data_IF_198668692094
#
_entry.id   IF_198668692094
#
_cell.length_a   1.000
_cell.length_b   1.000
_cell.length_c   1.000
_cell.angle_alpha   90.00
_cell.angle_beta   90.00
_cell.angle_gamma   90.00
#
_symmetry.space_group_name_H-M   'P 1'
#
loop_
_entity.id
_entity.type
_entity.pdbx_description
1 polymer ?
#
# COMPACT_ATOMS: atom_id res chain seq x y z
N UNK A 1 -33.16 -13.17 4.06
CA UNK A 1 -32.28 -13.63 4.06
C UNK A 1 -31.64 -12.54 3.14
N UNK A 2 -30.02 -11.84 3.17
CA UNK A 2 -29.73 -10.91 3.26
C UNK A 2 -28.67 -11.83 1.91
N UNK A 3 -28.75 -11.65 0.43
CA UNK A 3 -28.27 -12.47 -0.45
C UNK A 3 -26.78 -11.50 -1.27
N UNK A 4 -25.56 -11.84 -0.20
CA UNK A 4 -24.26 -11.26 -0.58
C UNK A 4 -23.66 -12.17 -1.70
N UNK A 5 -23.40 -11.13 -2.78
CA UNK A 5 -22.49 -12.12 -3.94
C UNK A 5 -21.33 -10.87 -2.99
N UNK A 6 -19.91 -11.54 -3.16
CA UNK A 6 -18.84 -11.43 -2.72
C UNK A 6 -17.74 -10.70 -4.13
N UNK A 7 -17.46 -9.46 -3.81
CA UNK A 7 -17.00 -8.75 -5.12
C UNK A 7 -15.54 -8.92 -4.53
N UNK A 8 -14.84 -8.20 -2.86
CA UNK A 8 -13.83 -8.40 -3.05
C UNK A 8 -13.32 -9.03 -1.46
N UNK A 9 -12.55 -9.18 -1.17
CA UNK A 9 -12.07 -9.92 0.60
C UNK A 9 -10.43 -9.65 0.91
N UNK A 10 -9.77 -8.51 0.06
CA UNK A 10 -8.33 -7.76 0.54
C UNK A 10 -8.77 -7.55 2.01
N UNK A 11 -7.45 -7.81 2.47
CA UNK A 11 -7.36 -7.13 3.74
C UNK A 11 -8.08 -7.18 5.14
N UNK A 12 -8.49 -6.64 5.60
CA UNK A 12 -9.45 -6.63 6.84
C UNK A 12 -10.93 -6.88 6.70
N UNK A 13 -11.45 -5.93 5.55
CA UNK A 13 -12.54 -5.28 4.75
C UNK A 13 -13.05 -6.36 4.02
N UNK A 14 -14.64 -7.16 3.75
CA UNK A 14 -15.02 -7.30 2.94
C UNK A 14 -16.02 -6.57 2.21
N UNK A 15 -16.08 -6.36 0.84
CA UNK A 15 -17.47 -6.29 0.10
C UNK A 15 -17.84 -6.80 -0.80
N UNK A 16 -19.48 -6.30 -0.94
CA UNK A 16 -20.22 -7.25 -1.27
C UNK A 16 -21.27 -6.75 -1.73
N UNK A 17 -22.01 -6.87 -2.81
CA UNK A 17 -23.49 -6.32 -3.50
C UNK A 17 -24.58 -7.35 -2.58
N UNK A 18 -25.37 -6.39 -1.51
CA UNK A 18 -26.63 -6.91 -1.37
C UNK A 18 -27.50 -6.99 -2.78
N UNK A 19 -27.80 -8.43 -3.74
CA UNK A 19 -29.01 -8.82 -4.63
C UNK A 19 -29.74 -8.47 -4.04
N UNK A 20 -30.58 -8.74 -2.77
CA UNK A 20 -32.21 -8.26 -2.84
C UNK A 20 -31.97 -6.72 -2.70
N UNK A 21 -31.08 -5.70 -2.42
CA UNK A 21 -31.70 -4.39 -2.34
C UNK A 21 -31.01 -4.04 -3.50
N UNK A 22 -29.70 -4.42 -4.35
CA UNK A 22 -28.74 -4.00 -5.60
C UNK A 22 -27.90 -2.84 -4.49
N UNK A 23 -27.47 -3.21 -3.31
CA UNK A 23 -26.64 -1.96 -2.57
C UNK A 23 -25.25 -2.64 -2.33
N UNK A 24 -24.30 -1.92 -2.55
CA UNK A 24 -23.18 -2.06 -2.06
C UNK A 24 -22.93 -2.08 -0.30
N UNK A 25 -22.42 -3.18 0.47
CA UNK A 25 -22.50 -3.56 1.75
C UNK A 25 -21.03 -3.91 1.39
N UNK A 26 -20.53 -3.99 3.17
CA UNK A 26 -19.23 -4.39 3.38
C UNK A 26 -18.80 -4.47 4.97
N UNK A 27 -18.16 -5.81 5.32
CA UNK A 27 -17.84 -6.09 6.59
C UNK A 27 -16.30 -4.94 6.81
N UNK A 28 -16.61 -4.54 8.40
CA UNK A 28 -15.45 -4.10 9.27
C UNK A 28 -14.67 -5.19 9.71
N UNK A 29 -13.58 -5.16 9.99
CA UNK A 29 -12.67 -5.66 10.91
C UNK A 29 -13.37 -6.95 12.48
N UNK A 30 -14.24 -6.23 13.08
CA UNK A 30 -14.78 -6.70 13.82
C UNK A 30 -16.22 -7.44 13.58
N UNK A 31 -16.54 -7.68 12.12
CA UNK A 31 -17.41 -8.27 11.08
C UNK A 31 -18.88 -7.60 10.83
N UNK A 32 -18.97 -6.16 11.73
CA UNK A 32 -19.81 -5.58 11.59
C UNK A 32 -20.75 -5.50 9.93
N UNK A 33 -21.35 -5.36 9.64
CA UNK A 33 -21.94 -5.17 8.41
C UNK A 33 -22.65 -4.01 7.95
N UNK A 34 -21.73 -2.89 7.09
CA UNK A 34 -21.82 -1.56 6.88
C UNK A 34 -22.58 -1.18 5.53
N UNK A 35 -23.24 -0.63 4.93
CA UNK A 35 -23.74 -0.08 3.98
C UNK A 35 -22.58 1.40 3.70
N UNK A 36 -22.66 1.80 2.16
CA UNK A 36 -22.40 2.58 1.16
C UNK A 36 -23.41 3.62 1.46
N UNK A 37 -23.11 4.90 1.52
CA UNK A 37 -24.06 5.84 1.48
C UNK A 37 -23.69 7.09 0.90
N UNK A 38 -24.69 7.49 0.20
CA UNK A 38 -24.62 8.98 -0.68
C UNK A 38 -25.55 9.89 -0.44
N UNK A 39 -25.15 10.95 -0.10
CA UNK A 39 -26.08 12.18 0.60
C UNK A 39 -27.11 12.56 -0.08
N UNK A 40 -27.12 13.01 -1.59
CA UNK A 40 -28.20 12.94 -2.29
C UNK A 40 -28.75 11.78 -2.30
N UNK A 41 -27.85 10.91 -2.48
CA UNK A 41 -28.55 8.88 -3.94
C UNK A 41 -29.39 8.21 -2.73
N UNK A 42 -28.69 8.25 -1.28
CA UNK A 42 -29.23 7.28 -0.65
C UNK A 42 -28.31 5.86 -0.31
N UNK A 43 -28.80 5.08 -0.49
CA UNK A 43 -27.75 3.55 -0.36
C UNK A 43 -27.28 3.47 -2.12
N UNK A 44 -25.81 3.08 -1.89
CA UNK A 44 -25.47 3.28 -3.45
C UNK A 44 -25.44 1.60 -3.61
N UNK A 45 -25.51 1.73 -5.25
CA UNK A 45 -25.49 0.05 -5.78
C UNK A 45 -24.84 0.32 -7.16
N UNK A 46 -24.74 0.00 -7.72
CA UNK A 46 -24.07 -0.52 -9.13
C UNK A 46 -24.00 1.08 -10.30
N UNK A 47 -25.97 0.82 -10.31
CA UNK A 47 -26.34 1.92 -10.97
C UNK A 47 -26.56 3.17 -10.52
N UNK A 48 -26.10 3.58 -8.94
CA UNK A 48 -26.56 4.60 -8.32
C UNK A 48 -26.13 6.29 -9.04
N UNK A 49 -24.86 5.86 -10.06
CA UNK A 49 -23.93 7.07 -10.75
C UNK A 49 -24.06 6.58 -11.92
N UNK A 50 -25.00 5.97 -12.66
CA UNK A 50 -24.80 5.46 -14.13
C UNK A 50 -25.08 7.05 -15.17
N UNK A 51 -24.26 7.51 -15.87
CA UNK A 51 -24.21 8.75 -17.11
C UNK A 51 -24.37 8.10 -18.31
N UNK A 52 -24.90 8.41 -19.14
CA UNK A 52 -25.14 8.21 -20.86
C UNK A 52 -23.55 8.55 -21.35
N UNK A 53 -22.50 9.06 -20.88
CA UNK A 53 -21.37 9.30 -21.14
C UNK A 53 -20.06 8.25 -20.92
N UNK A 54 -20.11 8.14 -19.73
CA UNK A 54 -19.26 6.99 -18.68
C UNK A 54 -19.88 5.57 -18.34
N UNK A 55 -21.27 5.35 -18.90
CA UNK A 55 -21.87 4.08 -18.46
C UNK A 55 -22.07 4.03 -16.33
N UNK A 56 -22.28 2.82 -15.75
CA UNK A 56 -21.91 2.75 -14.51
C UNK A 56 -21.12 2.94 -13.87
N UNK A 57 -21.13 2.98 -12.45
CA UNK A 57 -20.09 2.80 -11.26
C UNK A 57 -19.94 1.84 -10.97
N UNK A 58 -19.02 1.06 -10.52
CA UNK A 58 -18.96 0.32 -9.69
C UNK A 58 -17.80 0.60 -8.56
N UNK A 59 -18.40 -0.18 -7.65
CA UNK A 59 -17.66 -0.13 -6.24
C UNK A 59 -16.75 -1.32 -5.97
N UNK A 60 -15.33 -1.66 -6.48
CA UNK A 60 -14.72 -2.58 -6.58
C UNK A 60 -13.57 -2.83 -5.36
N UNK A 61 -13.52 -2.21 -4.59
CA UNK A 61 -12.63 -2.00 -3.36
C UNK A 61 -12.98 -1.39 -2.23
N UNK A 62 -12.77 -1.73 -1.20
CA UNK A 62 -13.30 -0.84 0.37
C UNK A 62 -12.08 -0.97 0.97
N UNK A 63 -11.63 -0.11 1.95
CA UNK A 63 -10.20 -0.02 2.95
C UNK A 63 -10.39 0.49 3.80
N UNK A 64 -10.04 -0.07 5.36
CA UNK A 64 -10.30 1.12 6.04
C UNK A 64 -9.36 2.30 5.99
N UNK A 65 -9.03 3.64 6.57
CA UNK A 65 -8.54 4.63 6.52
C UNK A 65 -7.84 5.28 7.55
N UNK A 66 -6.73 5.66 8.15
CA UNK A 66 -6.44 6.34 9.42
C UNK A 66 -7.09 7.52 10.32
N UNK A 67 -7.77 7.72 9.56
CA UNK A 67 -9.21 8.29 10.22
C UNK A 67 -10.38 8.24 10.77
N UNK A 68 -10.29 6.91 10.73
CA UNK A 68 -11.00 5.89 11.66
C UNK A 68 -12.43 5.82 10.66
N UNK A 69 -12.17 6.14 9.48
CA UNK A 69 -13.47 6.06 8.31
C UNK A 69 -13.02 4.80 7.22
N UNK A 70 -13.16 4.89 6.12
CA UNK A 70 -12.66 4.32 4.78
C UNK A 70 -12.89 4.78 3.43
N UNK A 71 -12.06 4.12 2.66
CA UNK A 71 -11.62 4.33 1.78
C UNK A 71 -12.51 3.51 0.70
N UNK A 72 -12.93 3.78 -0.90
CA UNK A 72 -13.81 2.93 -1.66
C UNK A 72 -13.34 3.17 -2.77
N UNK A 73 -12.78 2.14 -3.88
CA UNK A 73 -12.84 2.71 -5.08
C UNK A 73 -13.57 2.31 -5.97
N UNK A 74 -14.21 3.36 -6.61
CA UNK A 74 -15.40 3.39 -7.88
C UNK A 74 -14.40 3.11 -8.95
N UNK A 75 -15.16 2.01 -10.10
CA UNK A 75 -14.17 2.25 -11.02
C UNK A 75 -15.73 2.43 -12.36
N UNK A 76 -15.54 3.17 -13.09
CA UNK A 76 -16.19 3.62 -14.61
C UNK A 76 -16.41 2.40 -15.24
N UNK A 77 -17.50 2.28 -16.01
CA UNK A 77 -17.15 1.60 -17.13
C UNK A 77 -16.61 1.81 -18.66
N UNK A 78 -16.07 3.36 -18.34
CA UNK A 78 -14.80 3.43 -19.34
C UNK A 78 -13.92 3.85 -18.79
N UNK A 79 -13.66 2.87 -17.76
CA UNK A 79 -12.31 3.24 -16.56
C UNK A 79 -11.47 4.16 -15.98
N UNK A 80 -12.40 5.14 -15.95
CA UNK A 80 -12.26 6.24 -15.01
C UNK A 80 -12.36 6.20 -13.31
N UNK A 81 -11.60 6.44 -12.81
CA UNK A 81 -11.48 5.70 -11.43
C UNK A 81 -11.76 6.66 -10.28
N UNK A 82 -12.37 6.85 -9.07
CA UNK A 82 -12.40 7.80 -8.60
C UNK A 82 -12.38 7.10 -6.75
N UNK A 83 -11.60 7.50 -6.16
CA UNK A 83 -10.91 7.12 -4.84
C UNK A 83 -11.99 8.12 -3.73
N UNK A 84 -13.18 7.46 -3.52
CA UNK A 84 -14.01 8.04 -2.04
C UNK A 84 -13.94 8.00 -0.75
N UNK A 85 -13.06 8.76 0.12
CA UNK A 85 -13.81 8.89 1.30
C UNK A 85 -14.79 8.60 2.11
N UNK A 86 -14.66 8.03 2.99
CA UNK A 86 -16.44 7.65 3.71
C UNK A 86 -16.27 7.64 5.38
N UNK A 87 -17.04 8.34 6.27
CA UNK A 87 -16.87 8.48 7.31
C UNK A 87 -16.90 6.71 8.27
N UNK A 88 -17.16 6.93 9.50
CA UNK A 88 -17.00 5.59 9.91
C UNK A 88 -18.54 4.49 9.87
N UNK A 89 -19.44 5.10 9.60
CA UNK A 89 -20.77 4.83 8.90
C UNK A 89 -20.77 4.09 7.62
N UNK A 90 -19.90 4.37 6.72
CA UNK A 90 -19.88 4.35 5.51
C UNK A 90 -20.21 5.21 4.72
N UNK A 91 -20.87 6.63 5.30
CA UNK A 91 -21.46 7.46 4.19
C UNK A 91 -20.43 8.00 3.27
N UNK A 92 -20.71 9.04 2.54
CA UNK A 92 -19.81 9.38 1.43
C UNK A 92 -19.19 11.13 1.86
N UNK A 93 -18.12 11.05 1.96
CA UNK A 93 -17.25 12.68 2.64
C UNK A 93 -17.12 13.41 1.47
N UNK A 94 -16.13 12.86 0.44
CA UNK A 94 -15.64 13.21 -0.45
C UNK A 94 -14.65 12.20 -1.55
N UNK A 95 -14.19 13.01 -2.70
CA UNK A 95 -13.72 11.92 -3.48
C UNK A 95 -12.80 12.61 -4.33
N UNK A 96 -11.53 11.62 -4.96
CA UNK A 96 -10.70 12.15 -6.31
C UNK A 96 -10.45 11.57 -7.35
N UNK A 97 -10.38 11.64 -8.37
CA UNK A 97 -10.47 10.97 -9.27
C UNK A 97 -9.05 10.73 -9.78
N UNK A 98 -8.77 9.34 -10.23
CA UNK A 98 -7.35 9.04 -10.30
C UNK A 98 -7.39 8.77 -11.83
N UNK A 99 -6.39 9.32 -12.69
CA UNK A 99 -5.87 7.97 -13.94
C UNK A 99 -5.06 6.78 -13.67
N UNK A 100 -4.19 7.18 -13.09
CA UNK A 100 -3.46 5.91 -12.41
C UNK A 100 -3.56 5.76 -11.18
N UNK A 101 -4.22 4.56 -10.50
CA UNK A 101 -4.30 3.45 -9.50
C UNK A 101 -3.57 2.60 -8.80
N UNK A 102 -2.43 2.69 -9.57
CA UNK A 102 -0.88 1.76 -9.27
C UNK A 102 -0.62 2.56 -7.36
N UNK A 103 -0.33 3.46 -7.21
CA UNK A 103 -0.08 4.19 -6.04
C UNK A 103 -1.16 3.91 -5.09
N UNK A 104 -2.35 3.33 -5.63
CA UNK A 104 -3.32 3.13 -4.61
C UNK A 104 -3.50 1.51 -3.64
N UNK A 105 -2.43 0.33 -4.73
CA UNK A 105 -2.75 -0.58 -5.01
C UNK A 105 -2.49 -1.39 -3.34
N UNK A 106 -1.45 -0.61 -2.47
CA UNK A 106 -1.05 -0.30 -0.95
C UNK A 106 -2.20 -0.83 -0.29
N UNK A 107 -3.00 0.48 -0.19
CA UNK A 107 -4.40 0.97 0.17
C UNK A 107 -5.06 -0.71 0.39
N UNK A 108 -5.39 -0.86 -0.66
CA UNK A 108 -6.70 -1.89 -0.75
C UNK A 108 -5.99 -3.90 -1.07
N UNK A 109 -4.29 -3.85 -0.87
CA UNK A 109 -4.07 -5.00 -0.75
C UNK A 109 -4.22 -5.28 -2.23
N UNK A 110 -4.29 -5.13 -3.27
CA UNK A 110 -4.61 -5.88 -4.33
C UNK A 110 -4.08 -4.98 -5.42
N UNK A 111 -3.59 -6.09 -6.57
CA UNK A 111 -3.45 -5.74 -7.75
C UNK A 111 -4.65 -4.81 -8.71
N UNK A 112 -4.55 -3.21 -8.97
CA UNK A 112 -5.53 -2.84 -9.22
C UNK A 112 -5.39 -2.42 -10.81
N UNK A 113 -4.15 -1.91 -11.51
CA UNK A 113 -3.66 -1.62 -12.83
C UNK A 113 -3.24 -3.27 -13.38
N UNK A 114 -3.20 -4.46 -13.00
CA UNK A 114 -3.47 -5.42 -13.32
C UNK A 114 -1.98 -5.38 -13.92
N UNK A 115 -1.07 -5.22 -13.44
CA UNK A 115 0.65 -5.18 -13.62
C UNK A 115 1.33 -6.37 -12.85
N UNK A 116 0.69 -7.26 -12.21
CA UNK A 116 0.98 -8.10 -11.34
C UNK A 116 1.74 -7.94 -9.82
N UNK A 117 1.49 -6.85 -9.67
CA UNK A 117 2.25 -6.43 -8.38
C UNK A 117 0.91 -5.89 -7.53
N UNK A 118 0.64 -6.04 -6.35
CA UNK A 118 -0.13 -5.48 -5.47
C UNK A 118 0.97 -4.63 -4.12
N UNK A 119 1.12 -3.29 -3.71
CA UNK A 119 2.34 -2.92 -3.26
C UNK A 119 2.26 -2.36 -1.69
N UNK A 120 2.11 -2.95 -0.91
CA UNK A 120 1.66 -2.11 0.51
C UNK A 120 2.97 -1.07 0.66
N UNK A 121 2.78 0.30 1.32
CA UNK A 121 3.88 1.37 1.45
C UNK A 121 4.33 0.83 2.66
N UNK A 122 5.68 1.36 2.78
CA UNK A 122 6.41 1.01 3.73
C UNK A 122 7.33 2.28 4.25
N UNK A 123 7.88 3.32 3.61
CA UNK A 123 7.84 4.53 3.54
C UNK A 123 7.78 5.07 1.80
N UNK A 124 7.98 6.52 2.47
CA UNK A 124 8.36 8.03 1.65
C UNK A 124 8.35 9.28 1.64
N UNK A 125 9.44 8.94 2.39
CA UNK A 125 10.31 10.19 2.79
C UNK A 125 11.05 11.15 2.25
N UNK A 126 11.15 10.21 1.00
CA UNK A 126 12.03 11.13 -0.03
C UNK A 126 11.73 10.96 -1.44
N UNK A 127 12.57 10.83 -2.42
CA UNK A 127 12.54 10.63 -3.46
C UNK A 127 12.32 9.57 -4.16
N UNK A 128 12.79 8.37 -3.34
CA UNK A 128 12.03 6.90 -3.77
C UNK A 128 10.88 6.68 -2.73
N UNK A 129 10.62 5.75 -2.71
CA UNK A 129 9.03 5.14 -2.41
C UNK A 129 9.39 4.03 -2.00
N UNK A 130 9.26 3.23 -0.85
CA UNK A 130 9.40 1.69 -0.67
C UNK A 130 8.45 0.91 -0.10
N UNK A 131 8.16 -0.74 -1.21
CA UNK A 131 6.81 -0.58 -0.74
C UNK A 131 7.40 -2.83 -0.42
N UNK A 132 6.49 -3.66 0.03
CA UNK A 132 6.15 -4.87 0.11
C UNK A 132 5.21 -4.89 -0.90
N UNK A 133 5.80 -5.68 -2.03
CA UNK A 133 4.54 -6.33 -2.75
C UNK A 133 4.20 -7.71 -2.12
N UNK A 134 2.60 -7.68 -1.91
CA UNK A 134 2.02 -8.70 -1.03
C UNK A 134 1.70 -9.92 -1.93
N UNK A 135 1.89 -9.75 -3.24
CA UNK A 135 1.53 -10.80 -4.04
C UNK A 135 2.86 -12.09 -3.91
N UNK A 136 4.39 -11.15 -3.90
CA UNK A 136 5.53 -12.02 -4.02
C UNK A 136 6.06 -12.10 -2.45
N UNK A 137 5.77 -10.94 -1.84
CA UNK A 137 6.41 -10.65 -0.25
C UNK A 137 7.53 -10.44 -0.56
N UNK A 138 7.73 -9.61 -1.36
CA UNK A 138 9.00 -8.58 -1.97
C UNK A 138 8.90 -7.14 -1.49
N UNK A 139 10.35 -6.99 -1.69
CA UNK A 139 10.64 -5.63 -1.04
C UNK A 139 10.81 -4.92 -2.68
N UNK A 140 9.94 -3.75 -2.50
CA UNK A 140 10.28 -2.92 -4.32
C UNK A 140 10.50 -1.58 -3.66
N UNK A 141 10.94 -1.17 -4.78
CA UNK A 141 11.10 0.55 -5.15
C UNK A 141 10.62 1.31 -5.60
N UNK A 142 9.90 2.26 -5.83
CA UNK A 142 10.34 3.20 -6.93
C UNK A 142 11.31 4.52 -7.14
N UNK A 143 11.97 4.32 -8.40
CA UNK A 143 12.75 5.70 -8.12
C UNK A 143 12.38 7.18 -8.10
N UNK A 144 13.28 8.16 -8.67
CA UNK A 144 13.21 9.36 -9.05
C UNK A 144 11.93 9.61 -9.95
N UNK A 145 12.46 8.85 -10.92
CA UNK A 145 11.29 9.01 -12.13
C UNK A 145 10.25 7.96 -12.10
N UNK A 146 9.51 7.30 -11.52
CA UNK A 146 8.90 6.22 -10.81
C UNK A 146 9.15 4.97 -11.95
N UNK A 147 10.41 4.69 -11.59
CA UNK A 147 10.50 3.16 -12.14
C UNK A 147 10.53 2.20 -10.79
N UNK A 148 9.69 1.39 -10.77
CA UNK A 148 9.79 0.14 -10.06
C UNK A 148 10.74 -0.91 -10.25
N UNK A 149 11.86 -1.04 -9.27
CA UNK A 149 12.72 -1.79 -8.94
C UNK A 149 13.10 -2.54 -7.91
N UNK A 150 13.27 -3.94 -7.72
CA UNK A 150 13.25 -4.98 -7.13
C UNK A 150 14.45 -5.40 -6.06
N UNK A 151 14.55 -5.31 -4.50
CA UNK A 151 15.63 -5.55 -3.72
C UNK A 151 16.03 -6.86 -4.08
N UNK A 152 17.01 -6.85 -4.29
CA UNK A 152 17.76 -8.77 -4.55
C UNK A 152 18.84 -8.86 -4.01
N UNK A 153 18.99 -10.22 -3.83
CA UNK A 153 20.52 -10.83 -3.16
C UNK A 153 21.36 -12.14 -4.08
N UNK A 154 22.43 -11.92 -4.03
CA UNK A 154 22.90 -12.84 -5.52
C UNK A 154 22.68 -14.51 -4.67
N UNK A 155 22.39 -14.87 -3.81
CA UNK A 155 22.81 -15.87 -2.94
C UNK A 155 20.98 -16.22 -2.66
N UNK A 156 20.35 -15.20 -2.39
CA UNK A 156 18.72 -15.45 -1.73
C UNK A 156 17.59 -14.86 -3.04
N UNK A 157 18.12 -14.56 -3.95
CA UNK A 157 17.13 -14.09 -5.22
C UNK A 157 16.09 -13.05 -4.72
N UNK A 158 15.39 -12.50 -5.21
CA UNK A 158 14.46 -11.68 -4.11
C UNK A 158 14.50 -11.77 -3.03
N UNK A 159 14.31 -10.06 -2.42
CA UNK A 159 14.54 -10.25 -1.06
C UNK A 159 12.81 -9.99 -0.68
N UNK A 160 12.59 -10.22 0.57
CA UNK A 160 11.34 -9.74 1.48
C UNK A 160 11.33 -10.00 2.89
N UNK A 161 10.54 -9.54 3.74
CA UNK A 161 10.88 -9.95 5.37
C UNK A 161 11.52 -10.96 5.80
N UNK A 162 10.95 -11.96 5.63
CA UNK A 162 11.16 -13.38 6.17
C UNK A 162 12.86 -13.91 5.20
N UNK A 163 13.28 -13.36 4.14
CA UNK A 163 14.42 -13.59 3.26
C UNK A 163 15.94 -13.94 4.31
N UNK A 164 15.71 -13.12 5.38
CA UNK A 164 17.39 -13.16 5.85
C UNK A 164 16.96 -14.23 7.96
N UNK A 165 15.69 -14.69 7.93
CA UNK A 165 15.37 -15.16 9.07
C UNK A 165 16.04 -15.82 9.86
N UNK A 166 17.14 -15.32 10.95
CA UNK A 166 17.56 -16.67 11.76
C UNK A 166 17.06 -16.91 13.07
N UNK A 167 17.41 -17.75 13.73
CA UNK A 167 17.20 -17.84 15.32
C UNK A 167 17.51 -17.26 16.54
N UNK A 168 18.35 -16.64 16.18
CA UNK A 168 19.13 -16.02 17.07
C UNK A 168 18.62 -14.40 17.34
N UNK A 169 18.19 -13.83 16.01
CA UNK A 169 17.79 -12.24 15.40
C UNK A 169 16.26 -12.14 15.01
N UNK A 170 15.50 -12.90 14.54
CA UNK A 170 14.60 -13.08 14.05
C UNK A 170 14.35 -12.41 12.66
N UNK A 171 13.43 -12.22 11.85
CA UNK A 171 13.28 -11.36 10.77
C UNK A 171 14.18 -10.35 10.63
N UNK A 172 14.20 -10.14 9.48
CA UNK A 172 14.79 -8.73 8.65
C UNK A 172 14.19 -7.81 7.84
N UNK A 173 13.73 -6.70 8.22
CA UNK A 173 13.03 -5.89 7.52
C UNK A 173 13.36 -4.67 7.03
N UNK A 174 13.05 -4.41 5.32
CA UNK A 174 13.57 -3.49 5.16
C UNK A 174 12.89 -2.73 5.37
N UNK A 175 13.43 -1.01 6.00
CA UNK A 175 12.63 0.06 6.33
C UNK A 175 12.39 1.39 6.02
N UNK A 176 13.78 1.23 4.90
CA UNK A 176 14.32 2.43 4.49
C UNK A 176 15.07 2.67 3.04
N UNK A 177 14.71 2.95 2.00
CA UNK A 177 15.67 3.03 0.99
C UNK A 177 15.46 4.93 0.54
N UNK A 178 17.03 4.77 -0.25
CA UNK A 178 17.16 6.52 -0.48
C UNK A 178 18.59 6.29 -1.86
N UNK A 179 18.39 7.15 -2.49
CA UNK A 179 19.30 6.76 -3.79
C UNK A 179 20.89 7.60 -2.96
N UNK A 180 22.23 6.66 -3.44
CA UNK A 180 23.37 7.02 -3.21
C UNK A 180 24.32 7.98 -4.03
N UNK A 181 25.25 8.32 -3.31
CA UNK A 181 26.32 9.27 -4.49
C UNK A 181 27.05 8.33 -5.45
N UNK A 182 26.75 7.08 -5.79
CA UNK A 182 27.43 6.09 -6.60
C UNK A 182 26.68 5.96 -7.66
N UNK A 183 25.07 6.42 -7.72
CA UNK A 183 24.47 6.26 -8.79
C UNK A 183 23.40 4.75 -8.32
N UNK A 184 23.87 4.47 -6.98
CA UNK A 184 22.87 2.95 -6.66
C UNK A 184 21.98 4.02 -5.77
N UNK A 185 21.87 2.43 -4.62
CA UNK A 185 20.79 3.21 -3.66
C UNK A 185 21.24 2.55 -2.31
N UNK A 186 20.86 2.90 -0.91
CA UNK A 186 20.83 2.86 0.17
C UNK A 186 19.87 2.28 0.83
N UNK A 187 19.61 0.80 1.48
CA UNK A 187 18.51 0.10 2.23
C UNK A 187 18.90 0.07 3.93
N UNK A 188 18.05 0.07 4.27
CA UNK A 188 18.39 0.08 6.05
C UNK A 188 17.37 -1.05 6.29
N UNK A 189 17.75 -2.19 6.76
CA UNK A 189 17.55 -3.58 7.11
C UNK A 189 17.86 -3.58 8.86
N UNK A 190 16.43 -3.58 9.23
CA UNK A 190 15.87 -3.53 10.88
C UNK A 190 15.75 -5.23 11.41
N UNK A 191 16.85 -6.10 11.90
CA UNK A 191 16.04 -7.45 12.50
C UNK A 191 15.32 -6.80 13.70
N UNK A 192 14.42 -7.81 13.87
CA UNK A 192 13.40 -8.08 15.38
C UNK A 192 14.27 -8.22 16.55
N UNK A 193 15.28 -7.90 16.54
CA UNK A 193 16.34 -7.62 17.65
C UNK A 193 16.79 -5.87 17.91
N UNK A 194 16.17 -5.62 16.95
CA UNK A 194 17.27 -4.21 16.57
C UNK A 194 18.47 -4.00 15.98
N UNK A 195 18.97 -5.26 15.52
CA UNK A 195 20.37 -4.68 14.72
C UNK A 195 19.78 -4.00 13.63
N UNK A 196 20.79 -3.20 13.07
CA UNK A 196 20.94 -2.40 11.95
C UNK A 196 21.84 -2.88 11.02
N UNK A 197 21.13 -2.84 9.53
CA UNK A 197 22.30 -3.07 8.71
C UNK A 197 21.74 -1.92 7.20
N UNK A 198 23.24 -1.41 6.68
CA UNK A 198 22.88 -0.55 6.23
C UNK A 198 23.04 -1.23 4.53
N UNK A 199 22.52 -1.67 3.69
CA UNK A 199 22.97 -2.45 2.65
C UNK A 199 23.18 -1.27 1.59
N UNK A 200 24.12 -1.44 0.81
CA UNK A 200 24.50 -0.57 -0.51
C UNK A 200 23.64 -1.58 -1.60
N UNK A 201 23.29 -0.80 -2.70
CA UNK A 201 22.58 -1.45 -3.86
C UNK A 201 23.10 -0.56 -4.64
N UNK A 202 23.10 -1.90 -6.03
CA UNK A 202 23.15 -0.94 -7.48
C UNK A 202 22.13 -0.48 -7.82
N UNK A 203 22.60 0.29 -9.24
CA UNK A 203 21.41 1.08 -9.87
C UNK A 203 20.19 -0.10 -10.47
N UNK A 204 20.46 -1.05 -10.35
CA UNK A 204 19.07 -2.05 -10.24
C UNK A 204 18.41 -2.77 -9.32
N UNK A 205 18.54 -2.16 -8.04
CA UNK A 205 18.48 -2.62 -6.73
C UNK A 205 19.20 -4.17 -5.97
N UNK A 206 20.45 -4.32 -6.52
CA UNK A 206 21.19 -5.69 -6.57
C UNK A 206 21.82 -5.27 -5.42
N UNK A 207 21.76 -6.26 -4.31
CA UNK A 207 22.98 -5.67 -3.45
C UNK A 207 24.44 -5.63 -3.65
N UNK A 208 25.40 -5.07 -3.22
CA UNK A 208 26.58 -4.86 -3.28
C UNK A 208 27.56 -5.34 -1.83
N UNK A 209 27.10 -4.70 -0.77
CA UNK A 209 27.80 -5.04 0.62
C UNK A 209 26.80 -4.48 1.66
N UNK A 210 27.16 -4.71 2.76
CA UNK A 210 26.49 -3.97 3.93
C UNK A 210 27.64 -3.57 4.83
N UNK A 211 27.25 -2.78 5.69
CA UNK A 211 27.46 -2.16 7.03
C UNK A 211 26.39 -2.49 8.23
N UNK A 212 27.33 -2.80 9.05
CA UNK A 212 26.10 -3.20 10.56
C UNK A 212 26.30 -1.85 11.48
N UNK A 213 25.29 -1.09 11.97
CA UNK A 213 25.60 0.13 12.70
C UNK A 213 24.27 -0.01 14.18
N UNK A 214 25.10 0.64 15.10
CA UNK A 214 24.78 -0.24 16.58
C UNK A 214 23.88 1.34 17.08
N UNK A 215 24.34 2.47 16.10
CA UNK A 215 23.85 3.96 16.53
C UNK A 215 23.31 4.41 14.81
N UNK A 216 22.20 4.28 14.86
CA UNK A 216 21.51 5.09 13.12
C UNK A 216 21.17 6.44 13.22
N UNK A 217 21.38 7.11 14.08
CA UNK A 217 21.04 8.66 14.00
C UNK A 217 21.98 9.34 12.91
N UNK A 218 23.38 8.72 13.03
CA UNK A 218 24.09 9.65 11.79
C UNK A 218 23.43 9.73 10.47
N UNK A 219 22.36 8.36 9.90
CA UNK A 219 21.37 8.16 8.65
C UNK A 219 20.70 8.94 8.44
N UNK A 220 20.15 9.51 9.73
CA UNK A 220 19.05 10.26 9.57
C UNK A 220 18.55 11.49 8.20
N UNK A 221 19.43 11.76 8.07
CA UNK A 221 20.20 12.29 6.97
C UNK A 221 19.94 11.71 5.28
N UNK A 222 20.22 10.13 5.46
CA UNK A 222 20.14 9.94 4.40
C UNK A 222 18.86 9.59 4.00
N UNK A 223 18.05 9.37 4.97
CA UNK A 223 16.81 9.05 4.56
C UNK A 223 15.55 9.91 5.11
N UNK A 224 15.93 10.88 5.28
CA UNK A 224 15.18 11.91 5.68
C UNK A 224 13.58 11.76 6.86
N UNK A 225 14.59 10.85 7.87
CA UNK A 225 13.66 10.77 8.62
C UNK A 225 14.04 10.34 9.77
N UNK A 226 13.39 10.44 10.92
CA UNK A 226 13.85 10.35 12.25
C UNK A 226 13.59 8.73 12.60
N UNK A 227 15.34 8.21 12.29
CA UNK A 227 15.44 6.73 12.60
C UNK A 227 15.26 6.27 14.25
N UNK A 228 15.98 7.29 15.08
CA UNK A 228 16.25 6.98 16.38
C UNK A 228 14.85 6.97 17.14
N UNK A 229 14.25 7.87 16.91
CA UNK A 229 12.62 8.63 17.93
C UNK A 229 13.12 9.24 18.48
N UNK A 230 14.20 10.51 18.32
CA UNK A 230 14.19 11.70 19.16
C UNK A 230 13.63 12.78 18.78
N UNK A 231 13.19 12.58 17.25
CA UNK A 231 12.67 13.88 17.17
C UNK A 231 13.12 15.06 16.25
N UNK A 232 14.41 14.54 15.76
CA UNK A 232 15.57 15.44 15.34
C UNK A 232 16.05 14.49 14.06
N UNK A 233 15.78 14.75 13.00
CA UNK A 233 16.78 15.01 11.69
C UNK A 233 18.12 15.18 11.66
N UNK A 234 19.20 14.37 11.90
CA UNK A 234 20.67 14.54 11.27
C UNK A 234 21.13 14.79 10.10
N UNK A 235 21.16 15.94 9.56
CA UNK A 235 21.92 16.13 8.41
C UNK A 235 23.07 16.39 8.71
#
# INVERSE_FOLDING_TARGET
MTNLLLIEDNGDETLYLDTNTDQYVFTTDDGTLLRVTHPIHGDVGPDTFSHEAVGPWELTQIAANDQGGYNGLLVSATGITSLWSLDATGAYVSHTVYDDISPLEGLFEADLNGDGNALTLIEDNGDETLYLDTNTDQYVFTTDDGTLLRVTHPIHGDVGPDTFSHEAVGPWELTQIAANDQGGYNGLLVSATGITSLWSLGATGAYVSHTVYDDISPLEGLFEADLNGDSIIFG
#
